data_IF_348503671181
#
_entry.id   IF_348503671181
#
_cell.length_a   1.000
_cell.length_b   1.000
_cell.length_c   1.000
_cell.angle_alpha   90.00
_cell.angle_beta   90.00
_cell.angle_gamma   90.00
#
_symmetry.space_group_name_H-M   'P 1'
#
loop_
_entity.id
_entity.type
_entity.pdbx_description
1 polymer ?
#
# COMPACT_ATOMS: atom_id res chain seq x y z
N UNK A 1 -32.32 -3.38 -4.18
CA UNK A 1 -33.07 -2.27 -4.27
C UNK A 1 -33.81 -1.75 -5.81
N UNK A 2 -35.18 -1.54 -5.90
CA UNK A 2 -36.03 -1.34 -6.64
C UNK A 2 -35.06 -0.11 -7.69
N UNK A 3 -35.72 0.00 -8.61
CA UNK A 3 -35.03 0.73 -9.66
C UNK A 3 -36.06 2.15 -9.40
N UNK A 4 -35.74 3.15 -8.63
CA UNK A 4 -36.99 4.52 -8.27
C UNK A 4 -36.26 5.35 -9.84
N UNK A 5 -37.32 5.58 -10.57
CA UNK A 5 -37.57 6.71 -11.35
C UNK A 5 -36.74 7.94 -12.03
N UNK A 6 -36.03 7.96 -12.57
CA UNK A 6 -35.60 8.59 -13.76
C UNK A 6 -34.57 10.11 -13.34
N UNK A 7 -34.05 9.74 -12.48
CA UNK A 7 -33.15 11.22 -12.12
C UNK A 7 -32.05 11.09 -12.58
N UNK A 8 -31.70 11.75 -13.79
CA UNK A 8 -30.54 12.09 -14.24
C UNK A 8 -29.54 12.77 -13.17
N UNK A 9 -28.05 12.58 -12.77
CA UNK A 9 -27.57 13.63 -12.13
C UNK A 9 -26.77 14.54 -12.98
N UNK A 10 -26.36 15.78 -12.96
CA UNK A 10 -25.22 16.43 -13.31
C UNK A 10 -24.12 16.05 -12.36
N UNK A 11 -22.66 16.33 -13.38
CA UNK A 11 -21.55 16.37 -12.87
C UNK A 11 -21.58 17.66 -11.60
N UNK A 12 -22.68 18.60 -11.62
CA UNK A 12 -22.34 19.75 -10.94
C UNK A 12 -23.60 19.64 -9.29
N UNK A 13 -24.50 18.72 -9.38
CA UNK A 13 -24.99 18.39 -8.68
C UNK A 13 -24.55 16.57 -7.82
N UNK A 14 -23.65 16.10 -8.57
CA UNK A 14 -22.74 14.97 -8.07
C UNK A 14 -21.86 14.72 -6.99
N UNK A 15 -22.23 13.84 -5.74
CA UNK A 15 -21.66 14.08 -4.57
C UNK A 15 -20.11 13.37 -4.75
N UNK A 16 -18.78 14.15 -3.92
CA UNK A 16 -17.70 13.08 -4.14
C UNK A 16 -16.34 13.90 -5.38
N UNK A 17 -17.23 14.49 -6.48
CA UNK A 17 -16.80 14.95 -7.27
C UNK A 17 -14.78 15.44 -7.44
N UNK A 18 -14.34 16.19 -5.89
CA UNK A 18 -13.26 16.98 -5.87
C UNK A 18 -13.69 18.31 -6.60
N UNK A 19 -12.63 19.36 -6.31
CA UNK A 19 -10.97 18.68 -6.45
C UNK A 19 -10.87 18.48 -4.96
N UNK A 20 -9.81 17.64 -4.66
CA UNK A 20 -9.87 17.64 -3.08
C UNK A 20 -7.81 17.90 -3.00
N UNK A 21 -7.73 18.52 -1.91
CA UNK A 21 -5.98 18.51 -1.47
C UNK A 21 -5.76 17.42 -0.54
N UNK A 22 -4.86 16.34 -1.19
CA UNK A 22 -4.70 15.16 -0.27
C UNK A 22 -3.72 15.14 0.21
N UNK A 23 -2.76 16.11 0.18
CA UNK A 23 -1.36 16.15 0.58
C UNK A 23 -0.96 18.14 0.23
N UNK A 24 -0.88 18.67 0.51
CA UNK A 24 -0.15 20.22 0.20
C UNK A 24 1.21 19.79 0.73
N UNK A 25 1.99 18.98 1.12
CA UNK A 25 3.33 18.82 1.16
C UNK A 25 3.54 18.44 0.48
N UNK A 26 5.33 18.63 0.48
CA UNK A 26 5.91 17.47 -0.91
C UNK A 26 6.62 16.31 -0.69
N UNK A 27 5.58 15.22 -1.23
CA UNK A 27 5.51 15.66 -2.58
C UNK A 27 3.78 15.92 -2.61
N UNK A 28 3.42 17.04 -3.54
CA UNK A 28 2.15 17.51 -3.30
C UNK A 28 1.18 16.36 -4.19
N UNK A 29 0.00 16.45 -3.23
CA UNK A 29 -1.13 15.36 -3.96
C UNK A 29 -2.43 15.59 -4.27
N UNK A 30 -3.48 15.34 -5.09
CA UNK A 30 -4.55 16.52 -5.13
C UNK A 30 -5.36 15.09 -5.95
N UNK A 31 -6.49 14.71 -5.62
CA UNK A 31 -7.64 14.13 -6.97
C UNK A 31 -8.38 15.10 -7.66
N UNK A 32 -9.15 15.03 -8.62
CA UNK A 32 -10.08 15.16 -9.29
C UNK A 32 -10.57 13.96 -9.72
N UNK A 33 -11.99 14.57 -10.13
CA UNK A 33 -13.10 13.47 -11.16
C UNK A 33 -11.75 13.46 -12.40
N UNK A 34 -12.18 12.36 -12.83
CA UNK A 34 -11.71 11.83 -14.44
C UNK A 34 -12.30 12.30 -15.45
N UNK A 35 -11.78 13.22 -16.29
CA UNK A 35 -11.81 13.87 -17.61
C UNK A 35 -11.54 13.38 -19.07
N UNK A 36 -12.17 13.12 -19.85
CA UNK A 36 -11.84 12.67 -21.39
C UNK A 36 -10.78 13.33 -21.38
N UNK A 37 -9.97 14.74 -21.63
CA UNK A 37 -8.95 15.60 -21.27
C UNK A 37 -7.48 14.66 -20.84
N UNK A 38 -7.71 13.47 -19.86
CA UNK A 38 -7.00 12.81 -19.67
C UNK A 38 -6.32 11.41 -19.57
N UNK A 39 -7.18 11.51 -21.19
CA UNK A 39 -7.12 9.81 -22.19
C UNK A 39 -5.47 9.56 -22.66
N UNK A 40 -5.02 10.91 -23.06
CA UNK A 40 -3.37 10.87 -23.34
C UNK A 40 -2.39 10.00 -22.89
N UNK A 41 -2.60 10.78 -21.34
CA UNK A 41 -1.59 10.34 -20.63
C UNK A 41 -2.06 9.44 -20.13
N UNK A 42 -3.34 8.63 -20.00
CA UNK A 42 -3.35 7.58 -19.36
C UNK A 42 -3.29 6.34 -20.51
N UNK A 43 -3.21 6.86 -21.75
CA UNK A 43 -2.79 5.93 -22.60
C UNK A 43 -1.39 5.80 -22.46
N UNK A 44 -0.23 6.82 -23.07
CA UNK A 44 1.06 7.35 -22.29
C UNK A 44 1.39 6.44 -21.83
N UNK A 45 0.89 6.28 -19.70
CA UNK A 45 1.11 5.85 -18.60
C UNK A 45 0.99 4.19 -18.87
N UNK A 46 -0.20 3.93 -19.60
CA UNK A 46 -0.08 2.41 -19.53
C UNK A 46 0.79 1.54 -20.62
N UNK A 47 1.13 2.27 -21.61
CA UNK A 47 2.43 1.58 -22.50
C UNK A 47 3.43 1.85 -22.07
N UNK A 48 3.82 2.58 -20.80
CA UNK A 48 5.24 2.89 -20.12
C UNK A 48 6.32 1.74 -20.24
N UNK A 49 5.15 0.87 -19.74
CA UNK A 49 5.55 -0.57 -19.28
C UNK A 49 4.61 -1.93 -18.96
N UNK A 50 5.14 -2.97 -18.86
CA UNK A 50 3.44 -3.84 -18.42
C UNK A 50 3.44 -3.82 -16.82
N UNK A 51 4.02 -3.18 -16.33
CA UNK A 51 4.03 -3.73 -14.54
C UNK A 51 2.60 -3.11 -14.06
N UNK A 52 1.83 -1.85 -14.73
CA UNK A 52 0.48 -1.73 -14.02
C UNK A 52 -0.81 -2.74 -14.66
N UNK A 53 -0.31 -3.35 -15.86
CA UNK A 53 -0.73 -4.79 -16.67
C UNK A 53 -1.22 -5.77 -15.65
N UNK A 54 0.45 -6.12 -15.26
CA UNK A 54 0.94 -7.38 -14.60
C UNK A 54 0.36 -7.59 -13.22
N UNK A 55 0.12 -6.20 -12.56
CA UNK A 55 -0.85 -6.35 -11.35
C UNK A 55 -1.59 -5.80 -11.10
N UNK A 56 -2.61 -6.25 -12.44
CA UNK A 56 -3.81 -5.66 -12.71
C UNK A 56 -4.94 -6.64 -13.47
N UNK A 57 -5.94 -7.11 -12.91
CA UNK A 57 -6.58 -8.20 -13.91
C UNK A 57 -8.02 -7.93 -15.14
N UNK A 58 -7.54 -6.48 -14.72
CA UNK A 58 -8.55 -5.46 -15.88
C UNK A 58 -7.72 -4.65 -17.13
N UNK A 59 -6.75 -4.83 -16.59
CA UNK A 59 -5.93 -4.24 -17.96
C UNK A 59 -5.74 -5.11 -19.40
N UNK A 60 -5.74 -4.32 -20.87
CA UNK A 60 -5.14 -4.64 -21.54
C UNK A 60 -4.21 -3.93 -21.82
N UNK A 61 -3.09 -5.25 -22.65
CA UNK A 61 -1.82 -4.86 -23.08
C UNK A 61 -1.61 -4.82 -24.81
N UNK A 62 -1.01 -4.24 -25.67
CA UNK A 62 -0.98 -2.76 -25.26
C UNK A 62 -2.29 -2.03 -24.93
N UNK A 63 -2.45 -1.19 -24.11
CA UNK A 63 -3.58 -0.16 -24.24
C UNK A 63 -3.60 0.72 -24.72
N UNK A 64 -5.27 1.01 -25.79
CA UNK A 64 -5.70 1.17 -26.65
C UNK A 64 -6.38 2.92 -26.28
N UNK A 65 -6.81 3.70 -27.32
CA UNK A 65 -7.28 5.27 -26.69
C UNK A 65 -8.63 4.71 -26.82
N UNK A 66 -9.42 3.84 -27.18
CA UNK A 66 -10.87 3.02 -26.97
C UNK A 66 -10.76 2.34 -25.56
N UNK A 67 -9.57 1.86 -25.14
CA UNK A 67 -9.74 1.55 -23.53
C UNK A 67 -9.92 2.78 -22.37
N UNK A 68 -9.24 3.80 -22.67
CA UNK A 68 -9.43 4.53 -22.24
C UNK A 68 -10.83 5.11 -22.05
N UNK A 69 -11.19 5.66 -23.12
CA UNK A 69 -12.80 6.27 -23.64
C UNK A 69 -13.46 5.64 -22.94
N UNK A 70 -13.64 4.00 -22.90
CA UNK A 70 -14.29 3.18 -22.40
C UNK A 70 -14.34 3.54 -21.09
N UNK A 71 -13.19 3.56 -20.24
CA UNK A 71 -13.14 3.56 -19.09
C UNK A 71 -13.48 4.47 -18.44
N UNK A 72 -13.42 5.68 -18.89
CA UNK A 72 -13.62 7.26 -18.51
C UNK A 72 -15.14 7.23 -18.64
N UNK A 73 -15.68 7.12 -19.99
CA UNK A 73 -17.19 6.99 -20.43
C UNK A 73 -18.20 6.00 -18.95
N UNK A 74 -17.63 5.06 -18.93
CA UNK A 74 -17.84 4.27 -17.48
C UNK A 74 -18.15 4.84 -16.00
N UNK A 75 -17.13 5.91 -15.97
CA UNK A 75 -16.74 6.93 -14.59
C UNK A 75 -18.33 8.03 -14.85
N UNK A 76 -18.07 8.53 -15.62
CA UNK A 76 -19.04 9.44 -16.45
C UNK A 76 -20.80 9.09 -16.43
N UNK A 77 -20.82 8.03 -16.86
CA UNK A 77 -22.33 6.97 -16.75
C UNK A 77 -22.44 6.68 -15.46
N UNK A 78 -21.56 6.49 -14.85
CA UNK A 78 -21.81 5.86 -12.89
C UNK A 78 -22.64 7.69 -12.69
N UNK A 79 -22.05 8.33 -12.30
CA UNK A 79 -22.20 9.72 -11.78
C UNK A 79 -22.97 10.54 -12.46
N UNK A 80 -23.62 9.83 -13.63
CA UNK A 80 -24.92 10.23 -14.00
C UNK A 80 -25.97 8.86 -13.14
N UNK A 81 -25.97 8.00 -13.21
CA UNK A 81 -26.43 7.02 -13.17
C UNK A 81 -27.07 6.95 -11.69
N UNK A 82 -25.98 7.29 -10.43
CA UNK A 82 -26.05 7.14 -9.24
C UNK A 82 -26.04 8.67 -8.15
N UNK A 83 -25.40 10.06 -8.99
CA UNK A 83 -25.20 11.20 -8.69
C UNK A 83 -23.89 11.30 -7.36
N UNK A 84 -23.20 9.90 -7.86
CA UNK A 84 -21.94 9.81 -6.70
C UNK A 84 -20.74 9.69 -7.60
N UNK A 85 -19.97 10.60 -7.42
CA UNK A 85 -18.61 10.07 -8.33
C UNK A 85 -17.30 9.09 -7.71
N UNK A 86 -17.34 8.07 -8.21
CA UNK A 86 -16.89 6.62 -7.35
C UNK A 86 -15.17 6.06 -8.63
N UNK A 87 -14.48 7.58 -9.26
CA UNK A 87 -13.77 7.55 -10.04
C UNK A 87 -12.91 8.93 -9.94
N UNK A 88 -11.25 8.73 -9.49
CA UNK A 88 -10.40 9.77 -9.51
C UNK A 88 -9.47 9.90 -10.14
N UNK A 89 -8.54 10.66 -10.47
CA UNK A 89 -7.30 11.32 -11.35
C UNK A 89 -6.74 11.86 -10.02
N UNK A 90 -5.59 10.74 -10.05
CA UNK A 90 -3.87 11.39 -9.32
C UNK A 90 -3.46 12.71 -9.94
N UNK A 91 -3.27 13.74 -9.20
CA UNK A 91 -2.64 14.63 -9.79
C UNK A 91 -1.55 15.11 -8.82
N UNK A 92 -0.40 15.50 -9.36
CA UNK A 92 1.00 16.24 -8.55
C UNK A 92 0.46 17.59 -8.07
N UNK A 93 -0.24 18.39 -9.37
CA UNK A 93 -0.67 19.72 -9.10
C UNK A 93 -2.36 20.10 -9.52
N UNK A 94 -3.04 20.82 -9.12
CA UNK A 94 -4.51 20.72 -8.77
C UNK A 94 -4.77 20.35 -10.73
N UNK A 95 -4.63 21.11 -11.71
CA UNK A 95 -4.91 20.97 -12.76
C UNK A 95 -3.54 20.33 -13.51
N UNK A 96 -3.04 19.59 -12.72
CA UNK A 96 -1.56 19.33 -13.54
C UNK A 96 -2.34 17.47 -14.70
N UNK A 97 -1.19 17.18 -14.82
CA UNK A 97 -1.70 15.97 -16.09
C UNK A 97 -2.20 14.89 -14.90
N UNK A 98 -2.85 13.74 -15.12
CA UNK A 98 -2.97 12.37 -14.62
C UNK A 98 -1.47 11.81 -14.45
N UNK A 99 -1.88 11.62 -13.08
CA UNK A 99 -0.23 10.70 -12.23
C UNK A 99 -0.73 9.53 -12.28
N UNK A 100 -1.67 8.91 -12.05
CA UNK A 100 -2.77 7.56 -11.67
C UNK A 100 -4.11 7.84 -11.47
N UNK A 101 -4.74 7.11 -11.29
CA UNK A 101 -5.82 6.69 -10.65
C UNK A 101 -6.31 5.38 -9.67
N UNK A 102 -7.88 6.65 -8.75
CA UNK A 102 -7.96 5.76 -8.24
C UNK A 102 -9.28 5.33 -7.97
N UNK A 103 -10.57 4.36 -7.36
CA UNK A 103 -11.63 4.37 -7.52
C UNK A 103 -12.13 3.42 -6.14
N UNK A 104 -13.80 3.77 -6.00
CA UNK A 104 -14.06 2.99 -5.00
C UNK A 104 -15.27 2.09 -5.86
N UNK A 105 -15.55 0.34 -5.51
CA UNK A 105 -16.56 -0.13 -6.10
C UNK A 105 -17.39 -0.68 -4.95
N UNK A 106 -18.22 -0.43 -5.35
CA UNK A 106 -20.01 -0.72 -4.25
C UNK A 106 -19.90 -2.34 -4.87
N UNK A 107 -20.10 -3.30 -4.05
CA UNK A 107 -21.22 -4.32 -4.16
C UNK A 107 -22.72 -4.55 -4.37
N UNK A 108 -22.67 -5.26 -5.57
CA UNK A 108 -24.08 -5.06 -5.75
C UNK A 108 -24.13 -6.77 -5.31
N UNK A 109 -25.29 -6.77 -4.45
CA UNK A 109 -25.58 -7.51 -3.61
C UNK A 109 -26.92 -7.95 -4.38
N UNK A 110 -27.09 -9.57 -4.51
CA UNK A 110 -28.06 -10.30 -4.93
C UNK A 110 -28.24 -12.02 -4.57
N UNK A 111 -28.89 -12.36 -4.71
CA UNK A 111 -29.29 -13.61 -3.72
C UNK A 111 -28.24 -15.08 -3.64
N UNK A 112 -26.82 -14.69 -4.64
CA UNK A 112 -25.62 -15.52 -5.00
C UNK A 112 -24.45 -14.63 -3.96
N UNK A 113 -25.08 -13.44 -3.90
CA UNK A 113 -23.73 -12.50 -3.00
C UNK A 113 -24.68 -11.64 -2.09
N UNK A 114 -25.54 -12.50 -1.18
CA UNK A 114 -25.92 -11.61 -0.34
C UNK A 114 -25.24 -10.62 0.52
N UNK A 115 -25.85 -9.66 0.83
CA UNK A 115 -25.14 -8.57 1.67
C UNK A 115 -24.98 -8.91 3.12
N UNK A 116 -23.44 -8.49 3.47
CA UNK A 116 -23.20 -8.51 4.17
C UNK A 116 -23.88 -8.49 5.68
N UNK A 117 -23.95 -8.73 6.87
CA UNK A 117 -24.70 -7.96 8.10
C UNK A 117 -23.65 -8.28 9.52
N UNK A 118 -23.65 -7.05 10.22
CA UNK A 118 -23.14 -6.97 11.36
C UNK A 118 -23.32 -8.52 12.42
N UNK A 119 -22.74 -8.95 12.66
CA UNK A 119 -22.11 -10.21 13.57
C UNK A 119 -23.29 -9.86 15.11
N UNK A 120 -23.24 -9.10 15.33
CA UNK A 120 -24.22 -8.69 16.48
C UNK A 120 -25.43 -7.59 16.27
N UNK A 121 -25.35 -6.96 15.65
CA UNK A 121 -26.85 -5.81 15.05
C UNK A 121 -27.73 -6.70 14.36
N UNK A 122 -27.01 -7.28 13.65
CA UNK A 122 -27.71 -7.95 12.36
C UNK A 122 -28.44 -7.02 11.34
N UNK A 123 -27.62 -5.50 11.21
CA UNK A 123 -27.52 -4.33 10.24
C UNK A 123 -26.50 -4.64 9.13
N UNK A 124 -27.60 -4.51 8.10
CA UNK A 124 -26.84 -4.64 6.68
C UNK A 124 -25.72 -3.87 6.30
N UNK A 125 -24.58 -4.17 5.76
CA UNK A 125 -22.67 -3.42 5.91
C UNK A 125 -23.07 -3.00 4.69
N UNK A 126 -23.02 -1.37 4.42
CA UNK A 126 -21.89 -1.29 3.05
C UNK A 126 -20.59 -1.45 2.94
N UNK A 127 -20.64 -2.06 1.57
CA UNK A 127 -19.02 -2.15 1.39
C UNK A 127 -18.47 -2.07 0.22
N UNK A 128 -17.57 -0.86 0.22
CA UNK A 128 -16.41 -0.51 -1.14
C UNK A 128 -15.32 -1.40 -1.17
N UNK A 129 -14.93 -1.61 -2.19
CA UNK A 129 -13.63 -2.28 -3.11
C UNK A 129 -12.79 -0.88 -3.46
N UNK A 130 -11.81 -0.89 -2.92
CA UNK A 130 -10.68 0.27 -3.01
C UNK A 130 -9.94 -0.11 -4.25
N UNK A 131 -9.42 0.43 -5.15
CA UNK A 131 -8.54 0.20 -6.43
C UNK A 131 -7.95 1.26 -6.91
N UNK A 132 -6.45 1.27 -7.23
CA UNK A 132 -5.99 2.20 -7.63
C UNK A 132 -4.80 1.83 -8.81
N UNK A 133 -3.99 2.27 -9.46
CA UNK A 133 -2.98 2.05 -10.49
C UNK A 133 -2.33 3.47 -10.01
N UNK A 134 -1.11 3.90 -10.14
CA UNK A 134 0.17 4.99 -10.25
C UNK A 134 0.98 5.07 -11.37
N UNK A 135 1.68 6.16 -12.02
CA UNK A 135 2.46 5.90 -12.99
C UNK A 135 3.72 5.30 -12.57
N UNK A 136 4.69 4.38 -12.88
CA UNK A 136 6.01 3.97 -12.89
C UNK A 136 6.54 5.35 -12.02
N UNK A 137 6.73 6.39 -13.14
CA UNK A 137 7.54 7.59 -12.56
C UNK A 137 7.15 8.18 -11.43
N UNK A 138 6.02 7.84 -10.82
CA UNK A 138 5.94 8.46 -9.32
C UNK A 138 5.61 7.44 -7.89
N UNK A 139 6.12 6.01 -8.55
CA UNK A 139 5.94 5.28 -7.50
C UNK A 139 7.47 5.55 -6.35
N UNK A 140 7.62 4.56 -5.36
CA UNK A 140 8.25 5.14 -4.81
C UNK A 140 7.91 5.78 -3.26
N UNK A 141 7.19 7.18 -3.80
CA UNK A 141 6.87 8.45 -3.37
C UNK A 141 5.63 8.40 -1.86
N UNK A 142 5.39 7.23 -1.53
CA UNK A 142 4.12 6.68 -0.77
C UNK A 142 3.01 7.68 -1.72
N UNK A 143 2.45 8.02 -2.74
CA UNK A 143 1.24 8.67 -2.67
C UNK A 143 -0.13 7.90 -3.09
N UNK A 144 0.35 6.47 -3.60
CA UNK A 144 -0.97 5.98 -3.89
C UNK A 144 -1.05 5.61 -2.58
N UNK A 145 -0.38 5.39 -1.20
CA UNK A 145 -0.94 5.06 -0.15
C UNK A 145 -1.90 6.34 0.59
N UNK A 146 -1.16 7.48 0.35
CA UNK A 146 -1.79 8.87 0.96
C UNK A 146 -2.82 9.02 0.25
N UNK A 147 -3.49 8.36 -1.44
CA UNK A 147 -4.61 8.79 -1.73
C UNK A 147 -5.22 7.14 -0.99
N UNK A 148 -5.18 6.12 -0.82
CA UNK A 148 -5.96 5.14 0.11
C UNK A 148 -6.35 5.45 1.04
N UNK A 149 -5.58 6.24 2.29
CA UNK A 149 -5.92 6.48 3.26
C UNK A 149 -7.01 7.91 3.12
N UNK A 150 -6.88 8.59 2.34
CA UNK A 150 -7.53 9.51 2.10
C UNK A 150 -9.55 9.19 1.66
N UNK A 151 -9.01 8.08 0.65
CA UNK A 151 -10.22 7.76 0.09
C UNK A 151 -10.98 6.53 1.18
N UNK A 152 -10.14 5.60 2.03
CA UNK A 152 -11.21 5.47 3.02
C UNK A 152 -11.45 6.32 4.00
N UNK A 153 -10.96 6.78 4.90
CA UNK A 153 -11.35 7.72 6.08
C UNK A 153 -12.10 8.71 5.23
N UNK A 154 -11.98 9.96 4.57
CA UNK A 154 -12.52 11.14 4.05
C UNK A 154 -13.62 11.02 3.35
N UNK A 155 -13.99 9.55 2.30
CA UNK A 155 -14.79 9.57 1.22
C UNK A 155 -15.60 8.69 1.70
N UNK A 156 -15.06 7.34 1.56
CA UNK A 156 -15.67 5.90 1.70
C UNK A 156 -16.38 5.95 3.42
N UNK A 157 -16.00 6.05 4.17
CA UNK A 157 -16.57 5.83 6.07
C UNK A 157 -16.99 7.31 5.85
N UNK A 158 -16.68 8.43 5.64
CA UNK A 158 -17.59 9.51 6.39
C UNK A 158 -18.48 10.35 4.92
N UNK A 159 -18.09 10.40 4.06
CA UNK A 159 -18.74 10.97 3.11
C UNK A 159 -19.82 9.86 2.59
N UNK A 160 -19.62 8.99 2.01
CA UNK A 160 -20.44 7.60 1.68
C UNK A 160 -21.05 6.67 2.52
N UNK A 161 -19.97 7.06 4.01
CA UNK A 161 -21.10 5.82 5.03
C UNK A 161 -21.06 4.44 4.87
N UNK A 162 -19.75 4.09 4.07
CA UNK A 162 -19.52 2.83 3.76
C UNK A 162 -18.87 2.32 5.33
N UNK A 163 -20.00 1.07 5.81
CA UNK A 163 -18.81 0.24 7.39
C UNK A 163 -17.91 -0.39 6.58
N UNK A 164 -17.80 -0.72 5.47
CA UNK A 164 -16.30 -1.93 5.27
C UNK A 164 -15.43 -1.41 3.88
N UNK A 165 -14.26 -1.13 3.80
CA UNK A 165 -13.67 -0.97 2.21
C UNK A 165 -12.87 -2.13 2.42
N UNK A 166 -13.09 -2.69 1.21
CA UNK A 166 -12.04 -4.00 1.27
C UNK A 166 -11.06 -3.39 -0.24
N UNK A 167 -9.77 -3.76 0.26
CA UNK A 167 -8.95 -4.03 -1.23
C UNK A 167 -8.37 -5.49 -1.50
N UNK A 168 -8.45 -5.67 -3.04
CA UNK A 168 -8.32 -6.93 -3.29
C UNK A 168 -7.02 -7.23 -4.37
N UNK A 169 -5.85 -7.75 -4.03
CA UNK A 169 -5.12 -7.78 -4.48
C UNK A 169 -4.25 -9.09 -4.63
N UNK A 170 -3.57 -9.61 -6.01
CA UNK A 170 -3.02 -10.66 -6.50
C UNK A 170 -1.95 -10.79 -5.02
N UNK A 171 -1.62 -12.01 -4.47
CA UNK A 171 -0.99 -12.50 -3.80
C UNK A 171 0.90 -12.25 -4.17
N UNK A 172 0.93 -11.79 -5.06
CA UNK A 172 2.71 -11.65 -5.65
C UNK A 172 2.75 -10.20 -5.45
N UNK A 173 1.56 -9.62 -5.42
CA UNK A 173 1.63 -7.71 -6.06
C UNK A 173 2.06 -7.20 -4.41
N UNK A 174 3.07 -7.65 -4.10
CA UNK A 174 3.98 -6.93 -3.03
C UNK A 174 3.58 -5.39 -2.72
N UNK A 175 3.61 -4.76 -4.17
CA UNK A 175 3.45 -3.32 -3.98
C UNK A 175 2.34 -2.58 -3.85
N UNK A 176 1.40 -3.43 -4.31
CA UNK A 176 -0.17 -2.73 -3.88
C UNK A 176 -0.64 -3.63 -2.32
N UNK A 177 -0.30 -4.73 -1.58
CA UNK A 177 -0.03 -4.98 -0.33
C UNK A 177 0.74 -3.64 0.42
N UNK A 178 1.57 -3.39 0.37
CA UNK A 178 2.40 -2.53 0.79
C UNK A 178 1.14 -1.51 1.02
N UNK A 179 1.08 -0.65 -0.14
CA UNK A 179 -0.09 0.29 -0.53
C UNK A 179 -0.98 0.65 0.06
N UNK A 180 -1.95 -0.67 0.34
CA UNK A 180 -3.15 -1.03 1.31
C UNK A 180 -2.64 -0.89 3.63
N UNK A 181 -1.41 -1.54 3.27
CA UNK A 181 -0.84 -1.61 4.90
C UNK A 181 -0.84 -0.23 5.19
N UNK A 182 -0.82 0.58 4.31
CA UNK A 182 0.16 1.91 4.66
C UNK A 182 -1.01 2.83 4.52
N UNK A 183 -2.17 2.39 3.89
CA UNK A 183 -3.41 3.28 3.81
C UNK A 183 -4.22 2.69 5.17
N UNK A 184 -3.55 2.24 5.99
CA UNK A 184 -4.28 1.78 7.43
C UNK A 184 -5.34 0.60 7.62
N UNK A 185 -5.00 -0.63 6.53
CA UNK A 185 -6.16 -1.61 6.46
C UNK A 185 -4.97 -2.84 6.65
N UNK A 186 -5.81 -3.94 6.97
CA UNK A 186 -5.25 -4.88 7.57
C UNK A 186 -5.29 -5.99 6.91
N UNK A 187 -4.78 -6.94 6.53
CA UNK A 187 -5.08 -8.50 5.94
C UNK A 187 -5.60 -9.03 6.81
N UNK A 188 -6.76 -9.46 5.94
CA UNK A 188 -8.18 -10.36 7.11
C UNK A 188 -7.80 -11.69 6.43
N UNK A 189 -7.71 -11.92 5.27
CA UNK A 189 -7.44 -13.20 4.37
C UNK A 189 -6.33 -13.47 3.32
N UNK A 190 -5.50 -14.12 3.84
CA UNK A 190 -4.15 -14.62 2.93
C UNK A 190 -4.44 -14.91 1.45
N UNK A 191 -5.56 -16.09 1.26
CA UNK A 191 -5.75 -16.95 0.48
C UNK A 191 -6.71 -15.95 -0.54
N UNK A 192 -7.17 -15.33 -0.60
CA UNK A 192 -7.99 -13.71 -1.40
C UNK A 192 -7.08 -12.35 -0.61
N UNK A 193 -5.95 -11.95 -1.32
CA UNK A 193 -5.54 -10.53 -0.28
C UNK A 193 -6.67 -9.92 -0.52
N UNK A 194 -7.58 -10.08 0.73
CA UNK A 194 -8.44 -8.55 1.04
C UNK A 194 -8.05 -8.11 2.35
N UNK A 195 -8.14 -6.81 2.28
CA UNK A 195 -7.45 -6.20 3.51
C UNK A 195 -8.80 -5.03 3.69
N UNK A 196 -8.95 -4.98 5.41
CA UNK A 196 -9.93 -4.27 5.45
C UNK A 196 -10.02 -3.02 6.92
N UNK A 197 -10.21 -2.02 6.45
CA UNK A 197 -9.93 -1.05 7.66
C UNK A 197 -11.08 -1.51 8.71
N UNK A 198 -10.27 -1.70 10.12
CA UNK A 198 -10.84 -2.26 11.52
C UNK A 198 -11.83 -0.94 11.88
N UNK A 199 -13.05 -1.52 11.38
CA UNK A 199 -14.51 -0.52 12.24
C UNK A 199 -14.07 -0.13 13.36
N UNK A 200 -14.39 1.34 14.29
CA UNK A 200 -13.93 1.45 15.27
C UNK A 200 -14.64 0.76 16.44
N UNK A 201 -14.17 0.24 16.94
CA UNK A 201 -14.23 -0.57 18.44
C UNK A 201 -13.23 0.01 19.61
N UNK A 202 -13.56 0.70 20.45
CA UNK A 202 -12.93 0.65 22.11
C UNK A 202 -11.84 -0.79 21.93
N UNK A 203 -10.93 -0.83 21.97
CA UNK A 203 -10.12 -2.15 22.65
C UNK A 203 -10.40 -2.58 24.24
N UNK A 204 -11.69 -3.05 24.25
CA UNK A 204 -11.89 -3.46 25.63
C UNK A 204 -12.48 -5.22 25.44
N UNK A 205 -12.50 -5.63 24.58
CA UNK A 205 -13.08 -7.25 24.57
C UNK A 205 -12.76 -7.96 23.26
N UNK A 206 -12.44 -7.77 21.81
CA UNK A 206 -11.91 -8.38 21.03
C UNK A 206 -11.22 -9.45 21.18
N UNK A 207 -11.39 -10.34 22.11
CA UNK A 207 -10.61 -12.30 21.98
C UNK A 207 -10.76 -12.97 20.54
N UNK A 208 -9.42 -12.37 19.72
CA UNK A 208 -9.60 -13.12 18.66
C UNK A 208 -10.00 -14.60 18.91
N UNK A 209 -10.76 -14.61 17.99
CA UNK A 209 -11.31 -16.92 18.57
C UNK A 209 -10.49 -17.91 17.41
N UNK A 210 -9.03 -17.45 16.74
CA UNK A 210 -8.14 -17.88 15.79
C UNK A 210 -6.97 -17.25 16.84
N UNK A 211 -6.95 -16.80 17.70
CA UNK A 211 -5.68 -16.35 18.46
C UNK A 211 -5.30 -17.66 18.91
N UNK A 212 -5.52 -19.30 19.38
CA UNK A 212 -5.21 -19.86 19.95
C UNK A 212 -4.47 -20.60 18.43
N UNK A 213 -5.19 -20.67 17.67
CA UNK A 213 -4.95 -21.38 16.28
C UNK A 213 -3.72 -20.72 15.69
N UNK A 214 -3.18 -18.97 15.69
CA UNK A 214 -2.23 -18.08 15.41
C UNK A 214 -1.36 -18.47 16.27
N UNK A 215 -1.19 -18.86 17.59
CA UNK A 215 -0.28 -18.69 18.56
C UNK A 215 1.13 -19.23 18.29
N UNK A 216 1.12 -19.93 17.53
CA UNK A 216 2.09 -21.01 16.94
C UNK A 216 2.81 -20.37 15.93
N UNK A 217 2.72 -19.39 15.43
CA UNK A 217 3.39 -18.05 14.51
C UNK A 217 4.22 -17.58 15.57
N UNK A 218 3.44 -16.96 16.59
CA UNK A 218 3.95 -16.23 17.30
C UNK A 218 5.26 -17.16 18.68
N UNK A 219 5.50 -17.94 18.41
CA UNK A 219 6.49 -19.00 19.34
C UNK A 219 7.32 -18.80 19.08
N UNK A 220 8.23 -18.55 20.33
CA UNK A 220 9.22 -17.99 20.50
C UNK A 220 10.90 -18.40 19.64
N UNK A 221 10.61 -20.09 19.36
CA UNK A 221 11.62 -20.17 18.56
C UNK A 221 11.85 -19.61 16.91
N UNK A 222 10.39 -19.11 16.37
CA UNK A 222 10.12 -18.63 15.25
C UNK A 222 10.90 -17.20 15.47
N UNK A 223 11.14 -16.21 16.59
CA UNK A 223 11.45 -14.81 16.71
C UNK A 223 12.45 -14.68 15.88
N UNK A 224 12.77 -13.15 15.51
CA UNK A 224 13.85 -12.86 14.84
C UNK A 224 14.93 -12.72 15.42
N UNK A 225 14.96 -12.21 16.49
CA UNK A 225 16.17 -12.61 17.65
C UNK A 225 16.73 -14.49 17.53
N UNK A 226 16.06 -14.99 17.57
CA UNK A 226 16.38 -16.62 17.65
C UNK A 226 16.84 -17.46 16.61
N UNK A 227 16.13 -16.79 15.63
CA UNK A 227 16.49 -16.91 14.00
C UNK A 227 17.97 -16.52 13.54
N UNK A 228 18.48 -15.48 14.27
CA UNK A 228 19.48 -14.42 13.76
C UNK A 228 20.97 -15.34 14.71
N UNK A 229 20.30 -15.39 16.02
CA UNK A 229 21.04 -16.53 17.38
C UNK A 229 21.63 -18.14 16.59
N UNK A 230 20.53 -18.22 15.83
CA UNK A 230 20.90 -19.69 15.39
C UNK A 230 21.72 -19.81 13.40
N UNK A 231 21.86 -18.90 12.84
CA UNK A 231 22.21 -18.91 11.44
C UNK A 231 23.91 -18.67 11.81
N UNK A 232 24.42 -18.27 12.94
CA UNK A 232 25.74 -18.78 12.60
C UNK A 232 26.25 -19.39 13.73
N UNK A 233 26.13 -20.80 13.86
CA UNK A 233 27.16 -21.52 15.09
C UNK A 233 28.87 -21.83 14.99
N UNK A 234 29.07 -21.14 16.00
CA UNK A 234 30.43 -21.01 15.87
C UNK A 234 30.88 -19.93 16.01
N UNK A 235 30.30 -18.53 15.51
CA UNK A 235 30.62 -17.55 14.56
C UNK A 235 30.46 -16.63 16.19
N UNK A 236 29.50 -16.64 17.08
CA UNK A 236 30.07 -15.30 18.00
C UNK A 236 30.77 -15.93 19.20
N UNK A 237 31.18 -17.31 19.25
CA UNK A 237 32.35 -17.68 20.23
C UNK A 237 33.71 -17.04 19.87
N UNK A 238 33.78 -17.22 18.60
CA UNK A 238 35.07 -16.69 18.14
C UNK A 238 35.34 -15.23 18.37
N UNK A 239 34.44 -14.37 17.88
CA UNK A 239 34.52 -12.84 17.77
C UNK A 239 34.55 -12.62 19.16
N UNK A 240 33.87 -13.43 20.34
CA UNK A 240 34.26 -12.87 21.70
C UNK A 240 35.55 -13.55 22.14
N UNK A 241 36.20 -14.54 21.56
CA UNK A 241 37.52 -15.12 21.89
C UNK A 241 38.52 -14.11 21.39
N UNK A 242 38.54 -13.23 20.15
CA UNK A 242 39.38 -12.72 19.26
C UNK A 242 39.24 -11.35 20.26
N UNK A 243 38.07 -11.35 20.18
CA UNK A 243 38.52 -9.45 21.18
C UNK A 243 38.67 -9.70 22.56
N UNK A 244 38.44 -11.12 23.52
CA UNK A 244 39.51 -10.98 24.30
C UNK A 244 40.75 -11.06 24.49
N UNK A 245 41.47 -12.16 23.05
CA UNK A 245 42.66 -12.23 22.59
C UNK A 245 43.05 -10.35 22.49
N UNK A 246 42.45 -9.82 21.75
CA UNK A 246 43.17 -8.48 21.18
C UNK A 246 43.05 -7.45 22.75
N UNK A 247 41.98 -7.76 23.71
CA UNK A 247 42.21 -7.02 25.10
C UNK A 247 42.94 -7.36 25.86
N UNK A 248 43.53 -8.85 25.77
CA UNK A 248 44.90 -9.37 26.47
C UNK A 248 45.80 -8.66 26.13
N UNK A 249 46.35 -9.40 24.74
CA UNK A 249 47.42 -8.62 24.26
C UNK A 249 47.34 -6.38 24.30
N UNK A 250 46.17 -6.21 24.54
CA UNK A 250 46.41 -4.54 24.09
C UNK A 250 46.91 -4.15 25.95
N UNK A 251 46.40 -5.00 26.70
CA UNK A 251 46.73 -5.22 28.87
C UNK A 251 48.31 -5.44 28.44
N UNK A 252 48.83 -6.47 27.86
CA UNK A 252 49.63 -7.32 27.72
C UNK A 252 51.22 -6.50 27.04
N UNK A 253 50.85 -6.08 25.94
CA UNK A 253 51.88 -5.43 24.73
C UNK A 253 52.97 -4.64 25.44
N UNK A 254 54.09 -4.52 25.96
CA UNK A 254 55.06 -3.70 25.88
C UNK A 254 54.42 -2.14 24.96
N UNK A 255 54.43 -1.18 26.01
CA UNK A 255 54.51 0.33 25.19
C UNK A 255 55.57 0.52 24.67
N UNK A 256 55.92 0.65 23.03
CA UNK A 256 57.40 1.05 22.74
C UNK A 256 57.46 2.47 22.89
N UNK A 257 58.15 3.38 23.49
CA UNK A 257 58.65 4.34 23.12
C UNK A 257 59.31 4.68 21.71
N UNK A 258 58.69 5.29 20.76
CA UNK A 258 59.75 5.90 19.73
C UNK A 258 60.09 6.80 19.92
N UNK A 259 61.69 6.23 20.26
CA UNK A 259 62.86 7.33 20.14
C UNK A 259 64.25 6.47 19.13
N UNK A 260 64.26 7.70 18.36
CA UNK A 260 65.57 7.74 17.25
C UNK A 260 66.49 7.21 17.36
N UNK A 261 67.89 6.47 16.30
CA UNK A 261 68.81 6.58 16.46
C UNK A 261 69.92 5.53 15.29
N UNK A 262 70.15 6.09 14.58
CA UNK A 262 71.38 6.03 13.61
C UNK A 262 71.99 4.04 13.79
N UNK A 263 72.38 3.57 13.07
CA UNK A 263 73.27 3.66 11.68
C UNK A 263 74.77 3.19 12.03
N UNK A 264 74.56 2.29 10.31
CA UNK A 264 76.30 1.83 10.42
C UNK A 264 76.86 0.52 11.35
N UNK A 265 77.50 -0.67 10.73
CA UNK A 265 78.22 -1.07 10.09
C UNK A 265 78.24 -2.30 10.07
N UNK A 266 78.41 -2.75 8.70
CA UNK A 266 79.49 -3.23 8.21
C UNK A 266 80.84 -4.43 8.52
N UNK A 267 81.43 -5.34 7.49
CA UNK A 267 82.02 -6.09 7.24
C UNK A 267 81.28 -7.90 7.72
N UNK A 268 82.14 -9.12 7.61
CA UNK A 268 82.89 -9.67 6.12
C UNK A 268 82.77 -11.14 6.46
N UNK A 269 83.19 -11.40 5.27
CA UNK A 269 83.96 -12.56 4.72
C UNK A 269 84.26 -13.61 6.02
N UNK A 270 83.68 -15.13 5.11
CA UNK A 270 84.28 -16.53 5.23
C UNK A 270 83.91 -17.24 4.29
#
# INVERSE_FOLDING_TARGET
>A
MTASTGTTYTRKSAKCMGPYTVSAQDPSLYLSAVEFSDIPEMVRILNINKDVYNGSALFQYPYLESHAQDRIQKAHDTVTAIGINTHWAMRATPEGPLIGWAHLHFDHYNDKHPQPVHPVTGELLTVADIGYWLSPEHTGKGLAARVGRFLVEEIALKDMGCDIVRAVSYTENWPSRKVAERAGMELELERKSILIPKLGYTMANFQDPWAKHHAWRNHALFTRRTRIGTMFPGLGIATVAFAAYLGYEYVTAPKETHHHGHSAEGHDHH
#
